data_IF_945636173245
#
_entry.id   IF_945636173245
#
_cell.length_a   1.000
_cell.length_b   1.000
_cell.length_c   1.000
_cell.angle_alpha   90.00
_cell.angle_beta   90.00
_cell.angle_gamma   90.00
#
_symmetry.space_group_name_H-M   'P 1'
#
loop_
_entity.id
_entity.type
_entity.pdbx_description
1 polymer ?
#
# COMPACT_ATOMS: atom_id res chain seq x y z
N UNK A 1 -10.44 23.03 45.88
CA UNK A 1 -11.09 23.54 44.79
C UNK A 1 -11.35 22.25 43.99
N UNK A 2 -12.90 21.90 43.63
CA UNK A 2 -13.46 21.11 42.52
C UNK A 2 -13.60 22.11 41.34
N UNK A 3 -12.40 21.22 40.07
CA UNK A 3 -12.24 21.68 38.65
C UNK A 3 -14.01 20.37 38.24
N UNK A 4 -15.22 21.41 38.09
CA UNK A 4 -15.99 20.86 37.48
C UNK A 4 -15.86 20.52 35.85
N UNK A 5 -15.16 19.29 35.62
CA UNK A 5 -15.16 19.28 33.99
C UNK A 5 -16.74 19.18 33.44
N UNK A 6 -16.94 20.62 32.98
CA UNK A 6 -18.29 20.79 32.32
C UNK A 6 -18.25 19.45 30.71
N UNK A 7 -19.34 18.64 30.99
CA UNK A 7 -20.14 17.89 30.26
C UNK A 7 -19.35 18.22 28.29
N UNK A 8 -18.44 17.51 27.95
CA UNK A 8 -18.31 17.86 26.76
C UNK A 8 -19.37 17.94 25.66
N UNK A 9 -19.67 18.78 24.84
CA UNK A 9 -20.50 18.57 23.84
C UNK A 9 -20.12 17.31 23.61
N UNK A 10 -21.67 16.79 22.74
CA UNK A 10 -21.43 15.28 22.36
C UNK A 10 -21.35 15.66 20.16
N UNK A 11 -20.22 16.18 20.09
CA UNK A 11 -19.82 16.78 18.61
C UNK A 11 -19.62 15.52 18.61
N UNK A 12 -19.80 14.92 16.90
CA UNK A 12 -19.53 14.03 16.09
C UNK A 12 -17.75 13.82 16.09
N UNK A 13 -17.35 12.57 15.46
CA UNK A 13 -15.77 12.82 14.98
C UNK A 13 -15.91 13.38 13.54
N UNK A 14 -16.60 13.58 12.77
CA UNK A 14 -16.88 14.29 12.04
C UNK A 14 -16.76 15.56 12.19
N UNK A 15 -17.12 16.26 13.03
CA UNK A 15 -17.20 17.97 13.39
C UNK A 15 -16.24 18.09 14.14
N UNK A 16 -15.42 17.17 14.82
CA UNK A 16 -14.42 17.18 15.54
C UNK A 16 -13.06 17.47 14.12
N UNK A 17 -12.98 16.36 13.51
CA UNK A 17 -12.18 16.50 12.55
C UNK A 17 -12.21 18.19 11.37
N UNK A 18 -13.42 18.53 10.77
CA UNK A 18 -13.54 19.23 10.83
C UNK A 18 -13.18 20.70 11.32
N UNK A 19 -13.23 20.84 12.75
CA UNK A 19 -12.76 21.98 13.20
C UNK A 19 -11.43 22.03 13.92
N UNK A 20 -10.88 20.93 13.86
CA UNK A 20 -9.60 20.48 14.18
C UNK A 20 -8.90 21.18 12.88
N UNK A 21 -9.34 20.46 11.23
CA UNK A 21 -8.90 21.14 10.21
C UNK A 21 -8.93 22.49 10.26
N UNK A 22 -10.30 23.27 9.91
CA UNK A 22 -9.94 24.62 10.23
C UNK A 22 -8.62 25.37 11.06
N UNK A 23 -8.65 25.19 12.39
CA UNK A 23 -7.80 25.51 13.68
C UNK A 23 -6.35 25.42 12.73
N UNK A 24 -5.97 24.18 12.15
CA UNK A 24 -4.71 23.50 11.57
C UNK A 24 -4.52 24.94 10.21
N UNK A 25 -5.43 25.09 9.15
CA UNK A 25 -5.29 25.72 8.17
C UNK A 25 -5.37 27.35 8.42
N UNK A 26 -6.00 27.69 9.32
CA UNK A 26 -5.91 29.31 9.63
C UNK A 26 -4.78 29.73 10.18
N UNK A 27 -3.64 28.45 11.16
CA UNK A 27 -2.96 28.58 11.85
C UNK A 27 -1.17 28.48 10.13
N UNK A 28 -2.15 28.03 9.22
CA UNK A 28 -1.31 28.07 8.06
C UNK A 28 -0.14 26.58 8.43
N UNK A 29 -0.67 25.58 9.02
CA UNK A 29 0.09 24.27 9.57
C UNK A 29 -0.25 23.66 7.90
N UNK A 30 -1.64 23.06 7.62
CA UNK A 30 -1.72 22.78 6.41
C UNK A 30 -2.43 23.47 5.03
N UNK A 31 -1.78 23.58 3.85
CA UNK A 31 -2.57 24.33 3.19
C UNK A 31 -4.01 24.18 2.81
N UNK A 32 -4.31 25.71 1.98
CA UNK A 32 -5.62 25.70 1.91
C UNK A 32 -5.87 24.70 1.12
N UNK A 33 -7.07 23.63 0.56
CA UNK A 33 -7.68 22.35 -0.23
C UNK A 33 -6.70 21.11 -0.21
N UNK A 34 -5.83 21.22 0.96
CA UNK A 34 -5.23 20.51 1.44
C UNK A 34 -5.82 18.65 1.07
N UNK A 35 -7.33 18.90 2.36
CA UNK A 35 -8.32 17.81 2.35
C UNK A 35 -8.92 17.35 1.14
N UNK A 36 -9.50 18.17 0.25
CA UNK A 36 -10.16 18.15 -0.85
C UNK A 36 -9.15 17.27 -1.62
N UNK A 37 -7.96 17.94 -2.02
CA UNK A 37 -6.54 17.12 -2.74
C UNK A 37 -6.47 16.22 -2.31
N UNK A 38 -6.71 16.33 -1.27
CA UNK A 38 -5.90 14.44 -0.64
C UNK A 38 -6.84 13.66 -1.01
N UNK A 39 -8.58 13.88 -0.85
CA UNK A 39 -9.57 13.05 -1.20
C UNK A 39 -9.69 12.54 -2.21
N UNK A 40 -9.72 13.69 -3.48
CA UNK A 40 -9.70 13.13 -5.02
C UNK A 40 -8.41 12.61 -5.27
N UNK A 41 -7.39 12.59 -4.96
CA UNK A 41 -6.38 11.73 -5.26
C UNK A 41 -6.75 10.31 -4.85
N UNK A 42 -7.03 9.63 -3.45
CA UNK A 42 -7.42 8.69 -2.87
C UNK A 42 -8.58 8.23 -3.30
N UNK A 43 -9.25 8.84 -3.81
CA UNK A 43 -10.67 8.68 -4.57
C UNK A 43 -10.71 7.92 -6.44
N UNK A 44 -9.83 9.03 -6.56
CA UNK A 44 -9.52 9.02 -8.19
C UNK A 44 -8.52 8.17 -8.54
N UNK A 45 -7.56 8.70 -7.95
CA UNK A 45 -6.07 8.35 -8.86
C UNK A 45 -5.00 6.58 -8.09
N UNK A 46 -6.08 6.22 -7.17
CA UNK A 46 -5.34 5.21 -6.35
C UNK A 46 -6.43 4.01 -6.39
N UNK A 47 -6.46 3.45 -7.81
CA UNK A 47 -6.75 2.13 -8.36
C UNK A 47 -6.16 1.10 -8.14
N UNK A 48 -6.80 -0.66 -7.97
CA UNK A 48 -6.07 -1.55 -8.47
C UNK A 48 -5.93 -1.45 -9.64
N UNK A 49 -6.87 -1.33 -10.86
CA UNK A 49 -6.38 -1.47 -12.26
C UNK A 49 -5.45 -1.02 -12.51
N UNK A 50 -4.53 0.45 -12.07
CA UNK A 50 -3.32 0.82 -12.21
C UNK A 50 -2.09 -0.12 -12.43
N UNK A 51 -1.96 -1.32 -11.53
CA UNK A 51 -1.51 -2.67 -11.50
C UNK A 51 -1.92 -3.48 -12.24
N UNK A 52 -3.04 -3.59 -12.84
CA UNK A 52 -3.40 -4.25 -13.99
C UNK A 52 -2.91 -3.54 -15.31
N UNK A 53 -2.50 -2.23 -15.31
CA UNK A 53 -2.50 -1.62 -16.68
C UNK A 53 -0.33 -2.37 -16.95
N UNK A 54 0.32 -1.90 -15.80
CA UNK A 54 1.15 -2.32 -15.17
C UNK A 54 1.51 -3.85 -15.75
N UNK A 55 1.36 -4.58 -15.27
CA UNK A 55 1.27 -6.07 -15.73
C UNK A 55 0.59 -6.46 -17.16
N UNK A 56 -0.55 -5.87 -17.83
CA UNK A 56 -0.55 -6.21 -19.18
C UNK A 56 0.28 -5.30 -19.94
N UNK A 57 0.80 -4.42 -19.95
CA UNK A 57 1.62 -3.87 -20.41
C UNK A 57 3.47 -4.41 -20.61
N UNK A 58 3.78 -4.72 -19.13
CA UNK A 58 4.97 -5.92 -19.36
C UNK A 58 4.68 -7.62 -19.79
N UNK A 59 3.71 -7.66 -19.86
CA UNK A 59 3.41 -9.25 -20.82
C UNK A 59 3.39 -9.02 -22.50
N UNK A 60 2.84 -7.66 -23.01
CA UNK A 60 2.94 -7.67 -24.08
C UNK A 60 4.64 -6.70 -24.44
N UNK A 61 5.06 -6.03 -23.64
CA UNK A 61 6.31 -5.48 -24.10
C UNK A 61 7.39 -6.00 -23.10
N UNK A 62 8.58 -6.48 -23.86
CA UNK A 62 9.82 -7.53 -23.30
C UNK A 62 10.67 -6.16 -22.92
N UNK A 63 10.79 -5.28 -23.50
CA UNK A 63 11.68 -3.75 -22.88
C UNK A 63 10.90 -3.26 -21.83
N UNK A 64 9.75 -3.00 -21.57
CA UNK A 64 9.47 -2.80 -20.41
C UNK A 64 8.94 -3.20 -19.29
N UNK A 65 9.08 -5.06 -19.64
CA UNK A 65 9.17 -5.86 -18.34
C UNK A 65 10.63 -5.48 -18.02
N UNK A 66 11.53 -5.53 -18.27
CA UNK A 66 13.22 -4.90 -18.33
C UNK A 66 12.97 -4.13 -17.63
N UNK A 67 12.56 -2.94 -17.85
CA UNK A 67 12.70 -1.58 -16.97
C UNK A 67 11.68 -2.13 -15.81
N UNK A 68 10.31 -2.59 -15.70
CA UNK A 68 9.89 -2.70 -14.14
C UNK A 68 10.47 -3.77 -13.81
N UNK A 69 11.18 -4.87 -14.10
CA UNK A 69 12.09 -5.57 -12.52
C UNK A 69 13.21 -5.19 -12.33
N UNK A 70 13.85 -4.17 -13.39
CA UNK A 70 15.21 -3.22 -12.65
C UNK A 70 14.72 -1.91 -12.20
N UNK A 71 13.53 -1.38 -12.36
CA UNK A 71 13.40 0.00 -11.76
C UNK A 71 12.07 0.26 -11.68
N UNK A 72 10.88 -0.22 -11.10
CA UNK A 72 9.99 -0.30 -10.77
C UNK A 72 9.26 1.03 -10.30
N UNK A 73 9.75 2.05 -10.48
CA UNK A 73 9.75 3.53 -9.89
C UNK A 73 9.28 3.78 -11.01
N UNK A 74 10.36 3.83 -11.92
CA UNK A 74 10.52 4.39 -12.95
C UNK A 74 9.33 3.73 -14.10
N UNK A 75 9.65 2.66 -14.57
CA UNK A 75 8.44 1.88 -15.22
C UNK A 75 6.78 2.69 -14.36
N UNK A 76 6.66 2.70 -13.36
CA UNK A 76 5.06 3.00 -12.79
C UNK A 76 4.59 4.72 -13.49
N UNK A 77 6.25 5.35 -13.78
CA UNK A 77 5.99 7.08 -13.86
C UNK A 77 5.68 6.97 -15.44
N UNK A 78 6.31 6.06 -16.03
CA UNK A 78 5.46 5.93 -17.31
C UNK A 78 4.14 6.48 -17.51
N UNK A 79 3.47 5.47 -16.91
CA UNK A 79 1.99 5.70 -16.45
C UNK A 79 1.29 7.00 -15.99
N UNK A 80 2.22 7.85 -15.08
CA UNK A 80 1.93 8.73 -14.23
C UNK A 80 1.54 8.15 -12.91
N UNK A 81 2.07 6.81 -12.24
CA UNK A 81 1.46 6.17 -11.33
C UNK A 81 2.42 6.40 -9.96
N UNK A 82 2.01 7.60 -9.26
CA UNK A 82 2.94 8.31 -8.96
C UNK A 82 2.03 8.45 -7.46
N UNK A 83 2.88 9.08 -6.56
CA UNK A 83 2.38 9.68 -5.09
C UNK A 83 2.59 8.87 -3.97
N UNK A 84 2.22 9.47 -2.75
CA UNK A 84 2.31 8.80 -1.30
C UNK A 84 2.30 7.58 -1.29
N UNK A 85 3.35 6.77 -0.51
CA UNK A 85 3.25 5.24 -0.52
C UNK A 85 3.99 4.35 -2.42
N UNK A 86 4.64 5.28 -2.89
CA UNK A 86 4.81 4.66 -4.35
C UNK A 86 6.10 5.56 -4.38
N UNK A 87 6.74 6.15 -3.98
CA UNK A 87 7.70 6.60 -3.40
C UNK A 87 9.23 5.85 -4.01
N UNK A 88 9.15 4.30 -3.76
CA UNK A 88 9.79 3.51 -4.16
C UNK A 88 9.56 1.93 -4.43
N UNK A 89 9.39 1.85 -5.80
CA UNK A 89 8.38 0.23 -5.69
C UNK A 89 9.76 -0.69 -6.51
N UNK A 90 9.69 -1.47 -5.83
CA UNK A 90 10.18 -3.00 -6.18
C UNK A 90 9.34 -4.21 -7.03
N UNK A 91 9.50 -4.49 -8.56
CA UNK A 91 8.32 -4.97 -9.02
C UNK A 91 9.13 -6.66 -8.88
N UNK A 92 8.12 -7.66 -8.40
CA UNK A 92 8.58 -9.07 -8.24
C UNK A 92 8.40 -10.08 -9.18
N UNK A 93 8.97 -10.75 -9.74
CA UNK A 93 8.54 -11.77 -10.65
C UNK A 93 7.71 -13.45 -10.27
N UNK A 94 7.00 -13.57 -10.20
CA UNK A 94 6.89 -15.30 -9.79
C UNK A 94 7.34 -15.85 -11.15
N UNK A 95 7.71 -17.20 -10.50
CA UNK A 95 8.25 -18.18 -11.42
C UNK A 95 7.62 -19.18 -11.41
N UNK A 96 8.43 -20.71 -12.21
CA UNK A 96 7.62 -22.03 -12.17
C UNK A 96 7.64 -22.49 -11.04
N UNK A 97 8.86 -21.78 -9.82
CA UNK A 97 9.12 -22.74 -8.61
C UNK A 97 8.89 -21.37 -7.41
N UNK A 98 9.10 -20.33 -7.73
CA UNK A 98 8.60 -19.51 -6.96
C UNK A 98 7.76 -18.85 -6.81
N UNK A 99 6.55 -18.10 -6.00
CA UNK A 99 5.62 -17.93 -5.61
C UNK A 99 5.95 -16.54 -4.64
N UNK A 100 5.97 -15.50 -4.86
CA UNK A 100 6.23 -14.11 -4.55
C UNK A 100 5.02 -13.57 -3.80
N UNK A 101 5.13 -13.34 -2.71
CA UNK A 101 3.61 -12.38 -2.01
C UNK A 101 4.41 -11.61 -1.00
N UNK A 102 3.56 -10.35 -1.10
CA UNK A 102 4.11 -9.13 -0.58
C UNK A 102 3.16 -8.72 1.12
N UNK A 103 3.60 -8.39 1.98
CA UNK A 103 2.96 -8.28 3.23
C UNK A 103 3.56 -6.49 3.61
N UNK A 104 3.18 -5.65 4.23
CA UNK A 104 3.31 -5.00 5.20
C UNK A 104 3.14 -5.48 6.54
N UNK A 105 4.10 -6.02 7.16
CA UNK A 105 3.80 -6.25 8.61
C UNK A 105 3.73 -5.63 9.97
N UNK A 106 3.85 -3.72 9.61
CA UNK A 106 3.79 -2.99 10.72
C UNK A 106 2.82 -2.11 9.82
N UNK A 107 2.20 -2.12 8.99
CA UNK A 107 0.81 -1.56 8.21
C UNK A 107 0.55 -2.26 7.38
N UNK A 108 -0.82 -1.29 6.71
CA UNK A 108 -0.99 -1.37 5.26
C UNK A 108 -0.62 -0.75 4.12
N UNK A 109 0.27 0.21 4.64
CA UNK A 109 1.09 0.97 3.31
C UNK A 109 1.68 0.73 2.29
N UNK A 110 1.17 0.37 1.35
CA UNK A 110 1.72 -0.90 0.17
C UNK A 110 1.28 0.14 -0.93
N UNK A 111 2.25 0.48 -1.62
CA UNK A 111 2.24 1.19 -3.42
C UNK A 111 0.60 1.26 -3.70
N UNK A 112 0.07 2.46 -3.02
CA UNK A 112 -1.06 2.52 -3.14
C UNK A 112 -1.55 3.29 -4.93
N UNK A 113 -0.63 3.95 -5.39
CA UNK A 113 -0.65 4.29 -6.92
C UNK A 113 -0.75 3.45 -7.78
N UNK A 114 -0.48 2.14 -7.29
CA UNK A 114 -0.48 1.10 -8.40
C UNK A 114 -1.59 0.55 -7.61
N UNK A 115 -1.77 -0.28 -6.78
CA UNK A 115 -2.19 -0.94 -5.54
C UNK A 115 -3.91 -0.84 -5.55
N UNK A 116 -3.86 0.58 -5.47
CA UNK A 116 -5.13 1.02 -4.61
C UNK A 116 -5.11 1.01 -3.32
N UNK A 117 -5.66 2.00 -1.99
CA UNK A 117 -6.16 1.56 -0.91
C UNK A 117 -6.62 0.02 -0.07
N UNK A 118 -5.53 -0.42 0.47
CA UNK A 118 -5.81 -1.63 1.01
C UNK A 118 -6.86 -2.35 1.77
N UNK A 119 -7.88 -3.40 1.16
CA UNK A 119 -9.11 -3.69 1.52
C UNK A 119 -9.00 -3.98 3.38
N UNK A 120 -10.09 -3.94 4.03
CA UNK A 120 -9.76 -4.29 5.44
C UNK A 120 -9.32 -5.51 6.33
N UNK A 121 -9.37 -6.66 5.32
CA UNK A 121 -8.89 -7.97 5.76
C UNK A 121 -7.81 -8.03 5.82
N UNK A 122 -6.74 -7.09 4.89
CA UNK A 122 -5.37 -6.92 4.86
C UNK A 122 -4.89 -5.80 6.04
N UNK A 123 -5.73 -5.22 6.59
CA UNK A 123 -5.03 -4.34 7.56
C UNK A 123 -5.11 -5.30 9.10
N UNK A 124 -6.24 -6.34 8.96
CA UNK A 124 -5.61 -7.43 9.83
C UNK A 124 -4.26 -7.86 11.08
N UNK A 125 -4.20 -7.82 12.08
CA UNK A 125 -2.61 -7.78 12.82
C UNK A 125 -2.26 -9.76 12.41
N UNK A 126 -3.41 -10.52 12.53
CA UNK A 126 -3.74 -11.70 12.50
C UNK A 126 -3.27 -12.16 11.34
N UNK A 127 -3.84 -11.74 9.88
CA UNK A 127 -3.79 -11.93 8.95
C UNK A 127 -2.01 -11.50 8.54
N UNK A 128 -1.55 -10.50 9.11
CA UNK A 128 -0.53 -9.85 8.52
C UNK A 128 0.70 -11.05 9.23
N UNK A 129 0.30 -11.62 10.17
CA UNK A 129 1.19 -12.56 11.11
C UNK A 129 1.36 -13.86 10.83
N UNK A 130 0.19 -13.92 10.10
CA UNK A 130 -0.18 -15.42 9.86
C UNK A 130 0.29 -15.74 7.99
N UNK A 131 0.66 -14.41 7.31
CA UNK A 131 1.01 -14.39 6.04
C UNK A 131 2.13 -15.02 6.13
N UNK A 132 3.46 -14.07 7.03
CA UNK A 132 4.76 -14.24 7.50
C UNK A 132 5.07 -15.61 7.77
N UNK A 133 4.03 -16.44 8.66
CA UNK A 133 4.75 -17.55 9.46
C UNK A 133 3.95 -18.84 8.15
N UNK A 134 2.86 -19.18 7.97
CA UNK A 134 2.46 -19.92 7.22
C UNK A 134 1.72 -19.76 5.73
N UNK A 135 2.26 -19.25 4.80
CA UNK A 135 2.12 -17.96 3.84
C UNK A 135 0.76 -18.72 2.79
N UNK A 136 1.73 -20.27 2.54
CA UNK A 136 0.70 -21.29 1.76
C UNK A 136 -0.41 -21.70 2.18
N UNK A 137 -0.36 -21.88 3.18
CA UNK A 137 -2.21 -21.85 4.11
C UNK A 137 -3.39 -20.96 3.84
N UNK A 138 -2.43 -19.67 3.97
CA UNK A 138 -3.17 -18.48 3.84
C UNK A 138 -3.70 -17.95 2.70
N UNK A 139 -3.01 -18.60 1.36
CA UNK A 139 -2.75 -18.47 0.43
C UNK A 139 -3.83 -19.29 -0.18
N UNK A 140 -4.34 -20.77 0.34
CA UNK A 140 -5.42 -21.68 0.28
C UNK A 140 -6.24 -20.83 0.49
N UNK A 141 -6.38 -20.78 1.82
CA UNK A 141 -7.80 -20.11 2.38
C UNK A 141 -8.11 -18.87 1.47
N UNK A 142 -7.70 -18.42 0.82
CA UNK A 142 -7.57 -17.19 0.04
C UNK A 142 -8.61 -17.57 -1.36
N UNK A 143 -8.29 -18.69 -1.79
CA UNK A 143 -8.69 -19.71 -3.00
C UNK A 143 -7.09 -19.92 -3.96
N UNK A 144 -6.38 -19.50 -3.61
CA UNK A 144 -4.91 -19.77 -4.35
C UNK A 144 -4.42 -21.00 -3.92
N UNK A 145 -4.61 -22.47 -4.64
CA UNK A 145 -4.17 -23.71 -4.53
C UNK A 145 -2.48 -23.64 -5.25
N UNK A 146 -1.11 -23.34 -5.05
CA UNK A 146 -0.06 -23.61 -5.29
C UNK A 146 0.53 -25.19 -5.30
N UNK A 147 1.39 -25.70 -6.77
CA UNK A 147 1.90 -27.18 -6.69
C UNK A 147 3.04 -27.17 -5.15
N UNK A 148 2.86 -28.53 -4.92
CA UNK A 148 3.58 -29.17 -3.27
C UNK A 148 4.98 -28.58 -3.79
N UNK A 149 5.89 -28.53 -4.91
CA UNK A 149 7.46 -27.92 -4.89
C UNK A 149 7.28 -26.80 -5.06
N UNK A 150 6.15 -25.88 -5.13
CA UNK A 150 6.50 -24.50 -5.40
C UNK A 150 7.03 -23.85 -3.81
N UNK A 151 7.75 -23.01 -3.99
CA UNK A 151 8.58 -21.98 -3.01
C UNK A 151 7.54 -20.74 -2.68
N UNK A 152 6.69 -20.54 -1.37
CA UNK A 152 5.95 -19.42 -1.38
C UNK A 152 7.57 -18.47 -0.53
N UNK A 153 7.47 -17.46 -1.12
CA UNK A 153 8.47 -16.27 -0.49
C UNK A 153 7.73 -15.19 -0.15
N UNK A 154 7.83 -14.60 1.43
CA UNK A 154 6.72 -13.77 1.44
C UNK A 154 7.77 -12.57 1.56
N UNK A 155 7.61 -11.54 1.39
CA UNK A 155 7.81 -10.03 1.00
C UNK A 155 7.73 -9.13 2.85
N UNK A 156 8.59 -8.37 2.99
CA UNK A 156 7.99 -7.70 4.15
C UNK A 156 8.30 -6.04 3.91
N UNK A 157 7.30 -5.40 3.53
CA UNK A 157 7.43 -3.90 3.10
C UNK A 157 7.24 -2.65 4.20
N UNK A 158 8.52 -2.85 5.16
CA UNK A 158 7.84 -1.98 6.46
C UNK A 158 8.59 -0.39 5.94
N UNK A 159 7.98 0.40 6.49
CA UNK A 159 8.71 1.79 6.09
C UNK A 159 10.05 2.08 5.61
N UNK A 160 11.01 1.21 6.38
CA UNK A 160 12.37 1.33 6.22
C UNK A 160 13.00 0.50 4.91
N UNK A 161 11.70 0.14 4.16
CA UNK A 161 11.69 -0.65 2.65
C UNK A 161 12.35 -0.22 1.91
N UNK A 162 12.31 1.35 1.47
CA UNK A 162 12.47 2.32 0.48
C UNK A 162 14.24 1.95 -0.24
N UNK A 163 14.47 0.51 0.92
CA UNK A 163 15.82 -0.01 0.75
C UNK A 163 15.46 -1.11 -0.04
N UNK A 164 14.83 -1.82 -0.78
CA UNK A 164 14.77 -3.20 -0.96
C UNK A 164 15.74 -3.85 -2.16
N UNK A 165 16.68 -2.80 -2.20
CA UNK A 165 17.64 -3.61 -2.88
C UNK A 165 18.90 -4.05 -1.47
N UNK A 166 18.52 -4.24 0.03
CA UNK A 166 18.53 -5.11 0.70
C UNK A 166 17.65 -6.74 0.46
N UNK A 167 16.99 -6.95 0.24
CA UNK A 167 15.71 -7.76 0.57
C UNK A 167 16.24 -8.80 -0.68
N UNK A 168 17.41 -8.69 -1.32
CA UNK A 168 17.74 -9.50 -2.68
C UNK A 168 19.04 -10.72 -2.19
N UNK A 169 19.25 -10.21 -1.44
CA UNK A 169 20.27 -11.15 -0.01
C UNK A 169 20.14 -11.54 0.82
N UNK A 170 19.10 -12.14 0.95
CA UNK A 170 18.75 -12.80 2.66
C UNK A 170 18.38 -14.51 1.61
#
# INVERSE_FOLDING_TARGET
>A
MSISVSETSSSTPGERAWALHKVLTNKGLIPEGFIEGLTDLLANKFDPANGAQVVAKAWTDPAYRELLLRDGTAACEEFGFTGPQGEYIVALEDTTDVKNVIVCSLCSCTNWPVLGLPPEWYKSFEFRARLVREGRTVLKELGTELPENMTVKVWDTSAESSNLNKWGQL
#
